data_IF_725010612192
#
_entry.id   IF_725010612192
#
_cell.length_a   1.000
_cell.length_b   1.000
_cell.length_c   1.000
_cell.angle_alpha   90.00
_cell.angle_beta   90.00
_cell.angle_gamma   90.00
#
_symmetry.space_group_name_H-M   'P 1'
#
loop_
_entity.id
_entity.type
_entity.pdbx_description
1 polymer ?
#
# COMPACT_ATOMS: atom_id res chain seq x y z
N UNK A 1 -3.78 44.75 2.21
CA UNK A 1 -4.61 43.59 1.52
C UNK A 1 -4.43 42.08 1.97
N UNK A 2 -4.96 41.58 2.20
CA UNK A 2 -5.37 40.40 2.21
C UNK A 2 -5.60 38.99 1.23
N UNK A 3 -4.97 38.62 0.83
CA UNK A 3 -4.55 37.96 -0.26
C UNK A 3 -5.25 36.47 0.46
N UNK A 4 -7.07 36.49 0.36
CA UNK A 4 -7.64 34.90 0.23
C UNK A 4 -6.58 34.02 -0.38
N UNK A 5 -5.81 33.19 0.10
CA UNK A 5 -5.26 31.60 0.20
C UNK A 5 -6.83 31.03 -0.39
N UNK A 6 -6.92 30.97 -1.73
CA UNK A 6 -8.16 29.77 -1.78
C UNK A 6 -7.82 28.37 -2.10
N UNK A 7 -8.11 27.62 -1.30
CA UNK A 7 -7.94 26.24 -1.53
C UNK A 7 -7.12 25.52 -2.22
N UNK A 8 -6.00 25.38 -2.70
CA UNK A 8 -4.99 24.73 -3.55
C UNK A 8 -5.74 23.16 -4.00
N UNK A 9 -6.01 23.38 -5.06
CA UNK A 9 -6.44 21.79 -6.01
C UNK A 9 -6.25 20.88 -4.81
N UNK A 10 -6.26 19.82 -4.52
CA UNK A 10 -5.95 18.63 -3.49
C UNK A 10 -5.43 17.57 -4.50
N UNK A 11 -4.29 17.48 -3.50
CA UNK A 11 -3.11 16.41 -4.58
C UNK A 11 -3.27 15.53 -3.60
N UNK A 12 -3.16 14.20 -4.72
CA UNK A 12 -2.72 12.58 -3.81
C UNK A 12 -2.01 12.54 -4.33
N UNK A 13 -0.75 12.73 -3.49
CA UNK A 13 0.46 12.28 -3.34
C UNK A 13 0.69 10.90 -3.90
N UNK A 14 0.10 9.18 -3.46
CA UNK A 14 0.02 8.40 -3.81
C UNK A 14 -0.01 8.10 -5.37
N UNK A 15 -1.28 9.06 -6.00
CA UNK A 15 -1.41 8.65 -7.39
C UNK A 15 -0.42 9.87 -7.64
N UNK A 16 0.40 10.42 -7.59
CA UNK A 16 1.33 11.18 -8.46
C UNK A 16 2.46 10.72 -8.33
N UNK A 17 2.50 9.76 -6.72
CA UNK A 17 3.88 8.45 -7.17
C UNK A 17 4.06 7.39 -8.46
N UNK A 18 2.15 7.24 -8.49
CA UNK A 18 2.39 6.25 -9.49
C UNK A 18 2.65 7.21 -11.16
N UNK A 19 2.12 8.37 -11.18
CA UNK A 19 2.42 8.69 -12.37
C UNK A 19 4.09 8.77 -12.55
N UNK A 20 4.61 9.34 -11.52
CA UNK A 20 6.23 9.53 -11.73
C UNK A 20 6.67 7.70 -11.98
N UNK A 21 6.54 6.88 -11.31
CA UNK A 21 6.97 5.56 -11.52
C UNK A 21 6.68 5.17 -12.85
N UNK A 22 5.46 5.38 -13.23
CA UNK A 22 4.74 5.01 -14.41
C UNK A 22 6.15 5.82 -15.51
N UNK A 23 6.17 7.33 -15.34
CA UNK A 23 6.69 8.64 -16.30
C UNK A 23 8.53 7.55 -16.49
N UNK A 24 9.32 7.05 -15.36
CA UNK A 24 10.02 6.70 -14.98
C UNK A 24 10.49 4.43 -15.21
N UNK A 25 9.34 4.33 -15.92
CA UNK A 25 9.08 3.15 -16.55
C UNK A 25 9.67 1.89 -15.41
N UNK A 26 9.23 2.49 -14.22
CA UNK A 26 9.23 1.43 -12.43
C UNK A 26 7.86 0.63 -12.58
N UNK A 27 7.91 -0.21 -11.93
CA UNK A 27 7.14 -1.29 -11.46
C UNK A 27 7.19 -1.09 -10.21
N UNK A 28 5.78 -1.28 -9.20
CA UNK A 28 5.94 -1.37 -7.58
C UNK A 28 6.67 -2.32 -7.09
N UNK A 29 6.99 -3.58 -8.47
CA UNK A 29 8.43 -4.47 -7.85
C UNK A 29 9.68 -3.66 -7.22
N UNK A 30 9.46 -3.31 -8.46
CA UNK A 30 11.00 -1.94 -8.93
C UNK A 30 11.56 -1.07 -7.82
N UNK A 31 9.83 -0.43 -7.20
CA UNK A 31 10.03 0.55 -6.44
C UNK A 31 10.34 -0.25 -4.86
N UNK A 32 9.28 -0.86 -4.63
CA UNK A 32 9.64 -1.88 -3.41
C UNK A 32 10.88 -2.48 -2.76
N UNK A 33 11.81 -2.29 -4.08
CA UNK A 33 13.31 -3.44 -4.18
C UNK A 33 14.22 -1.91 -4.06
N UNK A 34 13.55 -0.50 -4.54
CA UNK A 34 14.65 0.46 -4.63
C UNK A 34 14.36 1.26 -3.38
N UNK A 35 13.36 0.72 -2.50
CA UNK A 35 13.34 1.78 -1.38
C UNK A 35 13.20 1.25 -0.06
N UNK A 36 13.57 -0.41 -0.33
CA UNK A 36 13.67 -1.81 0.92
C UNK A 36 12.42 -2.38 1.85
N UNK A 37 11.93 -1.75 1.22
CA UNK A 37 10.23 -1.89 1.87
C UNK A 37 9.55 -3.69 1.09
N UNK A 38 8.43 -4.41 2.10
CA UNK A 38 7.59 -5.50 1.48
C UNK A 38 6.98 -4.63 0.34
N UNK A 39 6.41 -5.25 -0.72
CA UNK A 39 5.36 -5.13 -1.51
C UNK A 39 4.25 -4.49 -1.03
N UNK A 40 3.64 -4.95 0.56
CA UNK A 40 2.42 -4.29 1.03
C UNK A 40 3.09 -2.47 1.37
N UNK A 41 4.24 -2.40 1.86
CA UNK A 41 4.50 -1.21 2.43
C UNK A 41 4.44 0.03 1.18
N UNK A 42 4.87 -0.54 -0.01
CA UNK A 42 4.85 0.08 -1.19
C UNK A 42 3.42 0.22 -1.83
N UNK A 43 2.58 -0.63 -2.03
CA UNK A 43 1.41 -0.34 -2.29
C UNK A 43 0.47 0.31 -1.21
N UNK A 44 0.59 0.13 -0.22
CA UNK A 44 -0.02 1.33 1.30
C UNK A 44 0.47 2.45 0.77
N UNK A 45 1.85 3.18 0.40
CA UNK A 45 2.13 4.44 0.08
C UNK A 45 1.56 4.70 -1.03
N UNK A 46 1.73 4.01 -1.96
CA UNK A 46 0.75 4.16 -3.79
C UNK A 46 -0.63 4.84 -3.54
N UNK A 47 -1.09 3.95 -2.25
CA UNK A 47 -2.67 4.46 -2.00
C UNK A 47 -3.02 5.53 -1.20
N UNK A 48 -1.97 5.80 -0.61
CA UNK A 48 -2.22 7.17 0.24
C UNK A 48 -2.44 8.52 -0.07
N UNK A 49 -3.71 9.13 0.14
CA UNK A 49 -3.77 10.43 -0.14
C UNK A 49 -2.84 11.33 0.06
N UNK A 50 -2.12 11.04 1.44
CA UNK A 50 -0.86 11.99 1.79
C UNK A 50 -0.05 11.29 2.51
N UNK A 51 1.02 11.55 2.12
CA UNK A 51 2.02 10.40 2.47
C UNK A 51 2.98 11.62 3.40
N UNK A 52 3.41 11.17 4.66
CA UNK A 52 4.22 12.18 5.69
C UNK A 52 5.76 12.27 4.95
N UNK A 53 5.70 14.06 4.97
CA UNK A 53 6.86 14.88 4.22
C UNK A 53 8.15 14.09 4.20
N UNK A 54 8.71 13.67 5.61
CA UNK A 54 10.06 12.62 5.81
C UNK A 54 10.21 11.59 4.73
N UNK A 55 8.78 11.01 4.85
CA UNK A 55 9.10 9.81 4.34
C UNK A 55 8.78 10.26 2.33
N UNK A 56 8.29 11.18 1.98
CA UNK A 56 7.43 11.38 0.51
C UNK A 56 9.16 12.38 -0.16
N UNK A 57 10.21 12.86 0.73
CA UNK A 57 11.13 13.25 0.61
C UNK A 57 12.10 12.33 0.27
N UNK A 58 12.71 11.24 1.06
CA UNK A 58 13.08 9.93 0.76
C UNK A 58 12.89 9.19 -0.60
N UNK A 59 11.22 9.17 -0.71
CA UNK A 59 11.14 8.87 -2.22
C UNK A 59 11.20 9.31 -3.40
N UNK A 60 11.14 10.97 -2.84
CA UNK A 60 11.86 11.52 -4.16
C UNK A 60 13.73 11.57 -4.90
N UNK A 61 14.23 11.62 -3.39
CA UNK A 61 15.49 11.63 -3.10
C UNK A 61 16.11 10.31 -4.04
N UNK A 62 15.49 9.21 -3.37
CA UNK A 62 16.16 7.64 -4.13
C UNK A 62 15.46 7.48 -5.76
N UNK A 63 14.60 8.10 -6.00
CA UNK A 63 13.63 8.35 -7.32
C UNK A 63 14.44 9.52 -8.00
N UNK A 64 15.24 10.41 -7.92
CA UNK A 64 15.80 11.65 -8.38
C UNK A 64 15.12 12.25 -8.77
N UNK A 65 14.21 12.81 -7.71
CA UNK A 65 13.08 13.70 -8.84
C UNK A 65 13.24 14.98 -7.51
N UNK A 66 13.07 15.87 -8.11
CA UNK A 66 12.61 17.35 -7.60
C UNK A 66 11.13 17.27 -6.62
N UNK A 67 11.03 17.81 -5.98
CA UNK A 67 9.87 18.25 -5.33
C UNK A 67 8.71 19.52 -6.27
N UNK A 68 9.66 19.76 -7.16
CA UNK A 68 8.37 20.98 -7.93
C UNK A 68 8.42 19.96 -9.40
N UNK A 69 9.00 19.04 -9.75
CA UNK A 69 9.06 18.08 -10.67
C UNK A 69 7.70 17.37 -10.27
N UNK A 70 7.99 17.13 -9.06
CA UNK A 70 6.89 15.70 -8.36
C UNK A 70 5.70 16.45 -8.77
N UNK A 71 5.26 17.92 -8.02
CA UNK A 71 4.09 18.42 -7.90
C UNK A 71 3.72 18.64 -9.47
N UNK A 72 4.65 18.78 -10.42
CA UNK A 72 4.69 19.52 -11.50
C UNK A 72 3.70 18.83 -12.65
N UNK A 73 3.73 17.59 -11.63
CA UNK A 73 2.68 16.03 -12.57
C UNK A 73 1.51 16.50 -12.36
N UNK A 74 0.66 17.28 -11.51
CA UNK A 74 -0.65 17.76 -11.36
C UNK A 74 -0.92 17.89 -12.19
N UNK A 75 -0.29 18.98 -13.21
CA UNK A 75 -0.43 19.97 -14.44
C UNK A 75 -0.49 19.52 -16.01
N UNK A 76 0.41 18.29 -16.16
CA UNK A 76 0.39 17.35 -17.39
C UNK A 76 -0.55 16.60 -17.88
N UNK A 77 -2.16 16.18 -16.92
CA UNK A 77 -2.46 15.32 -17.30
C UNK A 77 -3.98 15.58 -16.77
N UNK A 78 -4.90 15.29 -17.82
CA UNK A 78 -6.85 15.43 -16.87
C UNK A 78 -6.95 15.33 -15.69
N UNK A 79 -7.77 16.62 -15.31
CA UNK A 79 -7.30 16.81 -13.66
C UNK A 79 -8.28 15.58 -13.22
N UNK A 80 -6.91 14.94 -12.27
CA UNK A 80 -7.90 13.83 -11.38
C UNK A 80 -8.87 14.67 -10.57
N UNK A 81 -9.86 14.94 -10.79
CA UNK A 81 -11.19 15.20 -10.05
C UNK A 81 -11.11 14.49 -8.49
N UNK A 82 -10.19 13.96 -7.66
CA UNK A 82 -10.84 12.81 -6.66
C UNK A 82 -11.81 13.73 -6.14
N UNK A 83 -13.02 13.29 -6.28
CA UNK A 83 -14.19 14.01 -5.12
C UNK A 83 -14.13 13.47 -4.29
N UNK A 84 -13.65 14.57 -3.07
CA UNK A 84 -13.33 14.02 -1.65
C UNK A 84 -14.79 13.70 -1.27
N UNK A 85 -14.59 12.40 -0.93
CA UNK A 85 -15.92 11.23 -0.40
C UNK A 85 -16.19 11.48 1.12
N UNK A 86 -17.24 12.23 1.33
CA UNK A 86 -17.78 12.64 3.03
C UNK A 86 -17.64 11.30 3.87
N UNK A 87 -18.12 10.08 2.78
CA UNK A 87 -18.70 9.28 3.53
C UNK A 87 -17.46 8.45 3.83
N UNK A 88 -16.21 8.60 3.28
CA UNK A 88 -15.09 7.54 3.35
C UNK A 88 -14.30 8.15 4.69
N UNK A 89 -14.68 9.77 4.20
CA UNK A 89 -13.68 10.36 5.40
C UNK A 89 -14.25 9.91 6.90
N UNK A 90 -15.92 10.18 6.83
CA UNK A 90 -16.83 10.06 7.92
C UNK A 90 -16.09 8.70 8.64
N UNK A 91 -16.00 7.53 8.06
CA UNK A 91 -15.33 6.36 8.15
C UNK A 91 -14.09 6.43 8.43
N UNK A 92 -13.29 7.14 8.26
CA UNK A 92 -12.09 7.64 8.50
C UNK A 92 -11.58 8.25 10.12
N UNK A 93 -12.48 9.50 10.22
CA UNK A 93 -12.72 9.86 11.56
C UNK A 93 -12.97 8.92 12.34
N UNK A 94 -14.26 8.53 12.43
CA UNK A 94 -14.50 7.04 13.42
C UNK A 94 -13.93 5.99 13.75
N UNK A 95 -12.81 6.03 13.27
CA UNK A 95 -11.93 5.11 13.34
C UNK A 95 -10.88 5.52 13.84
N UNK A 96 -10.71 6.72 13.45
CA UNK A 96 -9.14 7.54 14.15
C UNK A 96 -9.82 7.96 15.81
N UNK A 97 -11.40 7.94 15.73
CA UNK A 97 -11.19 8.51 17.36
C UNK A 97 -11.95 7.35 17.87
N UNK A 98 -12.47 5.92 17.12
CA UNK A 98 -12.60 4.75 18.40
C UNK A 98 -14.04 4.55 18.92
N UNK A 99 -14.32 5.49 17.48
CA UNK A 99 -16.08 5.29 17.79
C UNK A 99 -16.74 4.20 17.26
N UNK A 100 -17.03 3.85 18.01
CA UNK A 100 -18.11 2.55 17.53
C UNK A 100 -19.76 2.88 16.47
N UNK A 101 -19.54 2.40 15.50
CA UNK A 101 -20.33 2.91 14.14
C UNK A 101 -21.85 2.60 14.75
N UNK A 102 -21.99 1.81 15.44
CA UNK A 102 -23.44 1.12 15.70
C UNK A 102 -24.08 2.84 16.71
N UNK A 103 -23.17 2.80 17.77
CA UNK A 103 -23.29 3.96 18.45
C UNK A 103 -23.09 5.16 18.11
N UNK A 104 -22.42 5.55 17.34
CA UNK A 104 -22.57 6.49 16.72
C UNK A 104 -23.91 6.85 15.59
N UNK A 105 -24.02 5.78 14.80
CA UNK A 105 -25.65 6.02 14.80
C UNK A 105 -26.54 6.39 15.62
N UNK A 106 -26.44 5.61 16.80
CA UNK A 106 -27.58 5.95 17.90
C UNK A 106 -27.37 7.79 18.01
N UNK A 107 -26.20 8.16 18.33
CA UNK A 107 -25.91 9.09 18.30
C UNK A 107 -26.39 10.64 17.64
N UNK A 108 -25.97 9.74 16.21
CA UNK A 108 -27.03 10.99 15.58
C UNK A 108 -28.43 10.77 14.95
N UNK A 109 -28.94 10.02 15.64
CA UNK A 109 -30.07 9.81 15.44
C UNK A 109 -30.75 8.87 14.54
N UNK A 110 -29.97 8.34 13.73
CA UNK A 110 -30.13 7.63 12.45
C UNK A 110 -30.09 6.11 12.97
N UNK A 111 -30.41 5.29 12.34
CA UNK A 111 -31.01 4.04 11.64
C UNK A 111 -29.54 3.27 11.35
N UNK A 112 -29.62 1.83 11.62
CA UNK A 112 -28.31 1.04 11.20
C UNK A 112 -27.93 1.10 10.18
N UNK A 113 -28.70 0.96 9.46
CA UNK A 113 -28.85 1.19 7.64
C UNK A 113 -28.74 2.47 7.06
N UNK A 114 -29.20 3.59 7.67
CA UNK A 114 -29.15 4.96 7.23
C UNK A 114 -27.59 5.53 7.40
N UNK A 115 -26.46 4.73 7.84
CA UNK A 115 -25.26 4.96 8.35
C UNK A 115 -24.25 4.07 7.62
N UNK A 116 -25.08 3.19 6.97
CA UNK A 116 -23.88 2.35 5.67
C UNK A 116 -24.75 3.26 4.54
N UNK A 117 -25.30 3.66 4.90
CA UNK A 117 -25.73 4.30 3.27
C UNK A 117 -24.85 5.77 3.28
N UNK A 118 -24.61 6.58 4.38
CA UNK A 118 -23.69 7.67 4.77
C UNK A 118 -22.54 7.23 4.24
N UNK A 119 -21.75 6.48 4.65
CA UNK A 119 -20.37 5.77 4.35
C UNK A 119 -20.26 5.54 2.83
N UNK A 120 -21.16 5.36 2.13
CA UNK A 120 -21.21 5.47 0.38
C UNK A 120 -21.60 6.90 -0.13
N UNK A 121 -22.00 7.64 0.61
CA UNK A 121 -22.41 9.07 -0.01
C UNK A 121 -21.01 9.83 -0.22
N UNK A 122 -21.27 10.57 -1.45
CA UNK A 122 -20.08 10.99 -1.67
C UNK A 122 -19.87 12.70 -1.34
N UNK A 123 -20.98 13.37 -1.31
CA UNK A 123 -21.41 14.48 -0.75
C UNK A 123 -22.83 14.13 0.18
N UNK A 124 -22.31 15.01 1.54
CA UNK A 124 -23.01 15.51 2.35
C UNK A 124 -24.11 16.99 2.37
N UNK A 125 -25.38 16.34 2.25
CA UNK A 125 -26.39 17.32 2.40
C UNK A 125 -25.50 18.47 3.46
N UNK A 126 -25.74 19.74 3.49
CA UNK A 126 -25.06 20.64 4.53
C UNK A 126 -25.80 20.17 6.00
N UNK A 127 -26.66 20.47 5.99
CA UNK A 127 -27.54 19.86 7.12
C UNK A 127 -26.89 18.63 8.17
N UNK A 128 -26.81 17.53 7.33
CA UNK A 128 -26.30 16.14 7.86
C UNK A 128 -24.56 16.99 8.33
N UNK A 129 -23.88 17.49 7.07
CA UNK A 129 -22.75 17.35 7.53
C UNK A 129 -22.48 18.25 8.75
N UNK A 130 -23.17 19.26 8.95
CA UNK A 130 -23.43 20.21 9.92
C UNK A 130 -23.72 19.09 11.76
N UNK A 131 -24.42 17.94 11.28
CA UNK A 131 -25.04 17.64 12.75
C UNK A 131 -24.09 16.32 12.98
N UNK A 132 -23.30 15.81 11.86
CA UNK A 132 -21.87 14.51 12.24
C UNK A 132 -20.99 15.79 12.33
N UNK A 133 -20.78 16.78 11.98
CA UNK A 133 -19.40 17.46 12.48
C UNK A 133 -20.05 17.90 14.20
N UNK A 134 -20.76 18.27 14.85
CA UNK A 134 -21.35 18.28 16.06
C UNK A 134 -21.40 16.99 16.94
N UNK A 135 -21.88 15.97 16.53
CA UNK A 135 -21.80 14.29 16.87
C UNK A 135 -20.24 14.01 17.26
N UNK A 136 -19.43 14.87 16.09
CA UNK A 136 -17.72 13.94 16.20
C UNK A 136 -17.39 15.15 17.33
N UNK A 137 -18.04 16.29 17.16
CA UNK A 137 -16.82 17.37 18.27
C UNK A 137 -16.03 18.20 17.12
N UNK A 138 -16.09 18.20 16.02
CA UNK A 138 -15.05 19.09 15.41
C UNK A 138 -15.80 19.95 14.26
N UNK A 139 -15.37 21.24 13.86
CA UNK A 139 -15.69 21.44 12.66
C UNK A 139 -15.35 21.60 11.57
N UNK A 140 -16.62 22.15 10.76
CA UNK A 140 -16.74 21.53 9.82
C UNK A 140 -15.43 21.80 8.62
N UNK A 141 -14.63 22.30 8.87
CA UNK A 141 -13.28 22.89 7.99
C UNK A 141 -12.62 21.81 8.73
N UNK A 142 -12.51 21.26 9.70
CA UNK A 142 -11.57 20.19 10.11
C UNK A 142 -12.42 18.73 10.08
N UNK A 143 -13.47 18.60 9.83
CA UNK A 143 -14.17 17.32 8.84
C UNK A 143 -13.80 17.64 6.93
N UNK A 144 -13.84 18.99 6.37
CA UNK A 144 -13.33 19.00 5.11
C UNK A 144 -11.52 18.78 4.60
N UNK A 145 -11.08 19.14 5.87
CA UNK A 145 -9.95 19.67 6.05
C UNK A 145 -9.08 18.72 6.29
N UNK A 146 -8.15 17.55 5.40
CA UNK A 146 -7.74 16.09 5.84
C UNK A 146 -6.25 16.91 6.43
N UNK A 147 -6.47 18.17 7.29
CA UNK A 147 -5.00 17.84 7.90
C UNK A 147 -4.98 19.36 8.71
N UNK A 148 -5.60 19.66 9.98
CA UNK A 148 -5.01 20.67 11.28
C UNK A 148 -4.12 19.68 11.89
N UNK A 149 -2.91 19.64 11.96
CA UNK A 149 -1.81 20.67 13.13
C UNK A 149 -2.25 21.32 13.99
N UNK A 150 -3.27 20.06 14.58
CA UNK A 150 -3.63 20.21 16.28
C UNK A 150 -2.31 19.13 16.57
N UNK A 151 -1.65 19.37 17.79
CA UNK A 151 -0.66 19.27 18.69
C UNK A 151 -1.30 17.74 18.85
N UNK A 152 -1.22 16.89 18.76
CA UNK A 152 -1.33 15.42 19.47
C UNK A 152 -1.43 15.76 20.87
N UNK A 153 -3.39 15.68 21.29
CA UNK A 153 -3.05 14.69 22.83
C UNK A 153 -2.98 13.27 22.94
N UNK A 154 -1.45 13.00 23.56
CA UNK A 154 -1.15 11.43 23.99
C UNK A 154 -2.15 10.82 24.67
N UNK A 155 -3.11 9.75 23.34
CA UNK A 155 -4.08 8.95 23.58
C UNK A 155 -3.75 7.53 23.44
N UNK A 156 -3.30 6.90 24.87
CA UNK A 156 -2.95 5.56 23.94
C UNK A 156 -3.97 4.50 23.25
N UNK A 157 -3.17 3.89 22.46
CA UNK A 157 -3.90 3.04 21.37
C UNK A 157 -4.49 1.95 22.06
N UNK A 158 -5.74 1.99 21.45
CA UNK A 158 -7.04 0.93 22.02
C UNK A 158 -6.39 -0.40 21.11
N UNK A 159 -7.08 -1.63 22.38
CA UNK A 159 -6.44 -2.61 21.36
C UNK A 159 -6.86 -3.75 20.25
N UNK A 160 -5.82 -4.05 19.90
CA UNK A 160 -6.12 -5.50 18.65
C UNK A 160 -6.82 -5.94 18.17
N UNK A 161 -7.76 -5.46 17.47
CA UNK A 161 -8.79 -6.43 17.16
C UNK A 161 -8.26 -7.03 15.81
N UNK A 162 -8.44 -8.67 16.11
CA UNK A 162 -7.69 -9.36 15.59
C UNK A 162 -8.19 -9.40 13.63
N UNK A 163 -6.87 -8.62 12.90
CA UNK A 163 -7.05 -8.25 11.81
C UNK A 163 -6.99 -9.89 10.72
N UNK A 164 -8.29 -10.43 10.60
CA UNK A 164 -8.21 -11.41 9.13
C UNK A 164 -7.82 -10.90 7.92
N UNK A 165 -7.64 -9.46 7.64
CA UNK A 165 -6.47 -9.12 6.80
C UNK A 165 -5.42 -9.27 6.78
N UNK A 166 -4.39 -9.04 8.02
CA UNK A 166 -3.37 -9.46 8.11
C UNK A 166 -2.87 -10.74 7.96
N UNK A 167 -3.93 -12.02 8.24
CA UNK A 167 -4.15 -13.32 8.40
C UNK A 167 -4.08 -13.30 7.20
N UNK A 168 -4.86 -13.37 6.31
CA UNK A 168 -4.68 -13.37 4.60
C UNK A 168 -3.26 -12.89 4.08
N UNK A 169 -2.90 -12.05 3.85
CA UNK A 169 -1.73 -11.31 3.43
C UNK A 169 -0.35 -12.14 4.01
N UNK A 170 -0.34 -12.65 5.52
CA UNK A 170 0.86 -13.34 5.71
C UNK A 170 0.79 -14.74 5.00
N UNK A 171 -0.47 -15.36 4.73
CA UNK A 171 -0.40 -16.75 4.01
C UNK A 171 -0.21 -16.42 2.59
N UNK A 172 -0.25 -15.18 2.47
CA UNK A 172 0.10 -15.17 0.66
C UNK A 172 1.49 -14.31 0.82
N UNK A 173 1.87 -14.23 1.28
CA UNK A 173 3.70 -13.67 1.63
C UNK A 173 4.35 -15.29 1.83
N UNK A 174 4.09 -15.99 3.21
CA UNK A 174 4.68 -18.00 3.44
C UNK A 174 4.07 -18.39 1.54
N UNK A 175 3.11 -18.00 1.15
CA UNK A 175 2.79 -19.08 -0.14
C UNK A 175 4.15 -18.11 -1.22
N UNK A 176 4.80 -17.13 -1.82
CA UNK A 176 5.37 -16.59 -2.34
C UNK A 176 6.72 -16.96 -1.96
N UNK A 177 7.60 -17.03 -0.63
CA UNK A 177 8.50 -17.50 -0.11
C UNK A 177 8.57 -19.12 -0.58
N UNK A 178 7.34 -19.92 -0.32
CA UNK A 178 7.25 -21.09 -0.41
C UNK A 178 7.97 -21.78 -1.84
N UNK A 179 6.82 -20.32 -2.97
CA UNK A 179 7.14 -20.64 -4.58
C UNK A 179 8.55 -20.22 -4.73
N UNK A 180 9.54 -19.41 -4.35
CA UNK A 180 10.81 -18.79 -4.10
C UNK A 180 11.44 -19.98 -3.97
N UNK A 181 11.41 -20.93 -3.05
CA UNK A 181 12.06 -22.08 -2.57
C UNK A 181 11.71 -22.96 -3.22
N UNK A 182 10.24 -23.40 -3.82
CA UNK A 182 10.18 -24.64 -4.46
C UNK A 182 11.49 -24.32 -6.12
N UNK A 183 11.12 -23.20 -6.69
CA UNK A 183 11.78 -22.84 -7.91
C UNK A 183 13.72 -23.48 -7.43
N UNK A 184 13.78 -22.89 -6.48
CA UNK A 184 15.71 -22.92 -6.11
C UNK A 184 15.69 -24.22 -6.22
N UNK A 185 15.19 -25.18 -5.27
CA UNK A 185 15.08 -26.83 -5.25
C UNK A 185 14.87 -27.62 -6.42
N UNK A 186 14.02 -27.13 -7.27
CA UNK A 186 13.92 -27.75 -8.39
C UNK A 186 15.04 -27.32 -9.35
N UNK A 187 15.63 -26.30 -9.25
CA UNK A 187 17.02 -25.94 -9.99
C UNK A 187 18.14 -26.36 -9.51
N UNK A 188 18.12 -26.83 -8.20
CA UNK A 188 19.07 -28.15 -7.36
C UNK A 188 19.06 -29.45 -7.49
N UNK A 189 17.65 -29.71 -7.74
CA UNK A 189 17.60 -30.88 -8.46
C UNK A 189 17.30 -31.51 -9.39
N UNK A 190 17.92 -30.25 -10.31
CA UNK A 190 17.89 -30.71 -12.24
C UNK A 190 19.66 -30.51 -12.15
N UNK A 191 20.19 -29.71 -11.61
CA UNK A 191 21.90 -29.68 -11.58
C UNK A 191 22.28 -31.16 -10.48
N UNK A 192 21.72 -31.74 -10.16
CA UNK A 192 22.33 -32.93 -9.53
C UNK A 192 21.79 -33.90 -10.21
N UNK A 193 20.78 -33.88 -11.03
CA UNK A 193 20.84 -35.19 -11.88
C UNK A 193 21.46 -35.08 -12.77
N UNK A 194 21.43 -34.03 -13.39
CA UNK A 194 22.55 -33.89 -14.80
C UNK A 194 23.96 -34.25 -14.12
N UNK A 195 24.82 -34.04 -12.95
CA UNK A 195 25.44 -34.08 -12.30
C UNK A 195 25.82 -35.83 -12.11
N UNK A 196 24.46 -36.21 -11.55
CA UNK A 196 24.48 -37.73 -11.41
C UNK A 196 24.37 -38.64 -12.92
N UNK A 197 23.74 -38.35 -13.44
CA UNK A 197 23.84 -39.23 -14.91
C UNK A 197 25.27 -38.45 -15.90
N UNK A 198 26.16 -37.65 -15.61
CA UNK A 198 27.71 -37.22 -16.54
C UNK A 198 28.05 -38.51 -15.23
N UNK A 199 28.04 -38.84 -13.96
CA UNK A 199 28.88 -39.82 -13.22
C UNK A 199 28.39 -41.25 -13.79
N UNK A 200 26.87 -41.48 -13.94
CA UNK A 200 26.79 -42.47 -14.44
C UNK A 200 27.53 -43.05 -15.55
N UNK A 201 27.06 -42.01 -17.11
CA UNK A 201 28.25 -42.23 -17.92
C UNK A 201 30.01 -42.42 -18.23
N UNK A 202 30.65 -41.37 -17.37
CA UNK A 202 31.86 -41.63 -16.96
C UNK A 202 32.29 -43.50 -16.31
N UNK A 203 31.07 -43.84 -15.31
CA UNK A 203 31.56 -45.26 -14.08
C UNK A 203 31.13 -45.87 -15.47
N UNK A 204 30.30 -46.23 -16.40
CA UNK A 204 30.27 -47.55 -17.37
C UNK A 204 31.19 -47.05 -18.42
N UNK A 205 31.88 -45.87 -18.40
CA UNK A 205 32.99 -46.01 -19.83
C UNK A 205 34.24 -46.30 -18.90
N UNK A 206 34.58 -46.30 -17.68
CA UNK A 206 35.68 -47.08 -17.14
C UNK A 206 35.57 -48.04 -17.03
N UNK A 207 34.10 -48.65 -16.56
CA UNK A 207 33.84 -50.41 -16.65
C UNK A 207 34.08 -51.13 -17.77
N UNK A 208 33.83 -50.34 -19.16
CA UNK A 208 34.25 -50.92 -20.29
C UNK A 208 35.67 -50.75 -20.70
N UNK A 209 36.08 -49.83 -20.53
CA UNK A 209 37.38 -50.27 -20.82
C UNK A 209 38.36 -50.88 -19.21
N UNK A 210 37.94 -50.77 -18.69
CA UNK A 210 38.48 -52.31 -17.41
C UNK A 210 38.17 -53.71 -17.99
N UNK A 211 37.26 -53.46 -18.52
CA UNK A 211 36.42 -54.82 -19.02
C UNK A 211 37.55 -55.44 -20.37
N UNK A 212 37.88 -54.23 -21.23
CA UNK A 212 38.88 -54.40 -22.61
C UNK A 212 40.22 -55.00 -21.92
N UNK A 213 40.99 -54.23 -21.04
CA UNK A 213 42.44 -54.62 -20.14
C UNK A 213 42.37 -55.96 -20.03
N UNK A 214 41.35 -56.50 -19.41
CA UNK A 214 40.90 -57.95 -18.31
C UNK A 214 40.81 -58.78 -19.73
N UNK A 215 40.94 -58.62 -20.96
CA UNK A 215 40.73 -59.65 -22.02
C UNK A 215 42.16 -59.57 -22.73
N UNK A 216 42.78 -58.85 -22.60
CA UNK A 216 43.87 -58.80 -23.06
C UNK A 216 46.00 -58.61 -22.19
N UNK A 217 45.00 -59.46 -21.33
CA UNK A 217 46.07 -59.96 -20.22
C UNK A 217 45.71 -61.44 -19.96
#
# INVERSE_FOLDING_TARGET
MNILHQPGPWVHEGLLLRKLLKKKNMSVVDFRKLMGFSYQSAQYHLRKEAIKRSTLEKFLEKLETDPNEFYGLQQGGKPVHYQFHHGKRLLEMLDKMGFNKTRFAKRLGVTRQKIYELFQTTIFESAMLLQICDTLGISMDHFETPNEMVAEPNVEAPPKEVNYRVKYYRVMEKKYELEELCDLLTAEKNSLQQALQTLQVANKSLQQELSQLRKKN
#
